data_IF_078896289473
#
_entry.id   IF_078896289473
#
_cell.length_a   1.000
_cell.length_b   1.000
_cell.length_c   1.000
_cell.angle_alpha   90.00
_cell.angle_beta   90.00
_cell.angle_gamma   90.00
#
_symmetry.space_group_name_H-M   'P 1'
#
loop_
_entity.id
_entity.type
_entity.pdbx_description
1 polymer ?
#
# COMPACT_ATOMS: atom_id res chain seq x y z
N UNK A 1 0.65 16.94 12.76
CA UNK A 1 1.56 16.01 13.22
C UNK A 1 2.73 16.00 11.87
N UNK A 2 3.66 15.68 12.32
CA UNK A 2 4.73 15.36 11.07
C UNK A 2 4.87 14.20 11.04
N UNK A 3 4.83 14.17 9.28
CA UNK A 3 4.94 13.17 8.92
C UNK A 3 6.60 12.88 8.79
N UNK A 4 7.20 11.62 8.89
CA UNK A 4 8.37 11.14 9.43
C UNK A 4 8.86 9.97 8.26
N UNK A 5 7.80 9.30 7.70
CA UNK A 5 8.31 8.01 6.98
C UNK A 5 8.08 8.31 5.30
N UNK A 6 8.53 7.70 4.81
CA UNK A 6 8.46 7.89 3.39
C UNK A 6 7.94 6.52 2.92
N UNK A 7 6.95 6.42 2.55
CA UNK A 7 6.39 5.77 1.17
C UNK A 7 6.23 5.61 0.03
N UNK A 8 6.47 4.43 -1.01
CA UNK A 8 6.76 4.61 -1.96
C UNK A 8 5.49 4.00 -2.77
N UNK A 9 4.94 5.10 -3.78
CA UNK A 9 3.80 4.34 -4.91
C UNK A 9 4.58 3.88 -5.68
N UNK A 10 3.58 2.29 -6.46
CA UNK A 10 4.32 2.07 -7.66
C UNK A 10 3.24 1.97 -8.34
N UNK A 11 3.40 3.00 -9.44
CA UNK A 11 1.74 3.22 -10.83
C UNK A 11 2.08 1.97 -11.51
N UNK A 12 0.74 1.46 -11.91
CA UNK A 12 0.58 0.41 -12.88
C UNK A 12 0.66 1.23 -14.30
N UNK A 13 0.99 0.65 -14.85
CA UNK A 13 0.91 0.99 -16.61
C UNK A 13 0.63 -0.61 -16.99
N UNK A 14 -0.49 -0.66 -18.08
CA UNK A 14 -0.92 -1.62 -18.69
C UNK A 14 -0.61 -1.61 -19.99
N UNK A 15 0.12 -2.37 -20.63
CA UNK A 15 0.47 -2.49 -22.35
C UNK A 15 -0.04 -3.93 -22.77
N UNK A 16 -0.71 -3.85 -24.41
CA UNK A 16 -1.32 -4.37 -24.68
C UNK A 16 0.11 -5.86 -25.12
N UNK A 17 -0.06 -6.78 -25.31
CA UNK A 17 0.82 -8.11 -25.52
C UNK A 17 0.75 -8.28 -26.85
N UNK A 18 1.54 -9.12 -27.11
CA UNK A 18 1.23 -9.83 -28.45
C UNK A 18 0.04 -10.53 -29.01
N UNK A 19 -0.23 -11.34 -28.05
CA UNK A 19 -1.35 -12.37 -27.86
C UNK A 19 -2.82 -11.84 -27.59
N UNK A 20 -2.56 -10.08 -27.66
CA UNK A 20 -4.35 -9.79 -27.29
C UNK A 20 -4.24 -9.40 -26.36
N UNK A 21 -3.56 -9.64 -25.03
CA UNK A 21 -4.05 -9.57 -23.94
C UNK A 21 -3.04 -8.20 -23.35
N UNK A 22 -3.02 -8.44 -21.61
CA UNK A 22 -2.75 -6.82 -21.51
C UNK A 22 -1.24 -7.59 -20.61
N UNK A 23 -0.30 -6.85 -20.21
CA UNK A 23 0.71 -7.22 -19.36
C UNK A 23 0.78 -5.78 -18.25
N UNK A 24 0.22 -6.34 -17.04
CA UNK A 24 0.52 -5.12 -16.29
C UNK A 24 1.56 -5.26 -15.43
N UNK A 25 2.38 -3.96 -15.97
CA UNK A 25 3.33 -3.82 -14.88
C UNK A 25 3.36 -2.60 -14.13
N UNK A 26 4.59 -2.43 -13.49
CA UNK A 26 4.57 -1.37 -11.72
C UNK A 26 6.09 -1.13 -12.22
N UNK A 27 6.20 0.72 -12.14
CA UNK A 27 7.46 1.49 -11.60
C UNK A 27 7.21 2.40 -10.82
N UNK A 28 8.33 2.58 -9.90
CA UNK A 28 8.42 3.54 -8.86
C UNK A 28 7.75 4.94 -9.56
N UNK A 29 7.09 5.73 -8.73
CA UNK A 29 5.82 6.47 -8.83
C UNK A 29 6.84 7.13 -8.09
N UNK A 30 6.02 7.56 -6.87
CA UNK A 30 6.11 9.04 -6.16
C UNK A 30 6.34 8.86 -4.77
N UNK A 31 7.02 9.75 -4.01
CA UNK A 31 6.78 9.12 -2.58
C UNK A 31 5.86 9.58 -1.60
N UNK A 32 5.22 9.18 -0.45
CA UNK A 32 4.42 9.84 -0.15
C UNK A 32 4.81 9.76 1.51
N UNK A 33 4.58 11.33 2.10
CA UNK A 33 5.06 11.42 3.28
C UNK A 33 4.11 10.85 4.15
N UNK A 34 4.03 9.67 5.37
CA UNK A 34 3.56 9.06 6.02
C UNK A 34 3.92 9.25 7.73
N UNK A 35 2.85 8.58 8.70
CA UNK A 35 3.21 8.32 9.87
C UNK A 35 2.97 6.15 9.74
N UNK A 36 4.19 5.74 9.80
CA UNK A 36 3.58 4.16 9.62
C UNK A 36 3.74 3.64 11.14
N UNK A 37 3.15 3.03 11.55
CA UNK A 37 2.99 2.53 12.38
C UNK A 37 2.92 0.47 12.09
N UNK A 38 3.71 -0.04 12.65
CA UNK A 38 3.83 -1.67 12.49
C UNK A 38 2.96 -2.60 13.60
N UNK A 39 1.70 -2.33 13.81
CA UNK A 39 1.15 -2.66 14.83
C UNK A 39 0.20 -3.69 14.26
N UNK A 40 1.19 -5.03 13.91
CA UNK A 40 -0.19 -5.84 13.90
C UNK A 40 -0.38 -6.81 14.60
N UNK A 41 -1.50 -7.19 15.00
CA UNK A 41 -2.30 -7.77 16.06
C UNK A 41 -2.43 -9.63 15.59
N UNK A 42 -1.99 -10.42 16.51
CA UNK A 42 -2.66 -11.74 15.84
C UNK A 42 -4.14 -11.69 15.10
N UNK A 43 -4.87 -11.23 15.85
CA UNK A 43 -6.15 -10.73 15.62
C UNK A 43 -6.56 -10.37 14.09
N UNK A 44 -5.70 -9.01 13.41
CA UNK A 44 -5.72 -8.43 12.63
C UNK A 44 -4.64 -9.68 11.43
N UNK A 45 -3.44 -10.51 11.65
CA UNK A 45 -3.32 -11.33 11.18
C UNK A 45 -4.43 -12.52 10.28
N UNK A 46 -4.75 -12.75 11.93
CA UNK A 46 -5.99 -14.01 11.29
C UNK A 46 -7.08 -13.88 10.82
N UNK A 47 -7.57 -12.58 10.57
CA UNK A 47 -8.51 -11.50 10.31
C UNK A 47 -8.63 -11.51 8.64
N UNK A 48 -7.53 -11.70 8.53
CA UNK A 48 -6.89 -11.58 6.37
C UNK A 48 -6.71 -12.58 6.20
N UNK A 49 -5.92 -13.30 7.07
CA UNK A 49 -5.87 -14.77 6.13
C UNK A 49 -4.28 -14.69 6.14
N UNK A 50 -3.61 -13.92 6.81
CA UNK A 50 -2.33 -13.93 6.35
C UNK A 50 -1.41 -14.77 7.52
N UNK A 51 -0.67 -15.34 6.79
CA UNK A 51 -0.03 -16.08 7.92
C UNK A 51 1.98 -15.07 7.70
N UNK A 52 2.18 -14.79 8.58
CA UNK A 52 3.63 -13.92 8.59
C UNK A 52 3.72 -12.97 7.75
N UNK A 53 2.42 -12.29 7.16
CA UNK A 53 2.96 -11.14 6.47
C UNK A 53 2.40 -9.90 7.43
N UNK A 54 3.39 -8.72 6.83
CA UNK A 54 3.50 -8.22 7.88
C UNK A 54 1.66 -7.16 7.84
N UNK A 55 1.27 -6.57 9.00
CA UNK A 55 0.58 -5.18 8.42
C UNK A 55 0.80 -3.89 9.03
N UNK A 56 0.64 -2.82 8.31
CA UNK A 56 1.13 -2.16 8.73
C UNK A 56 -0.72 -0.74 8.48
N UNK A 57 -0.50 0.40 9.50
CA UNK A 57 -1.04 1.19 10.00
C UNK A 57 -0.33 2.26 9.25
N UNK A 58 -1.03 3.24 8.54
CA UNK A 58 -0.03 4.42 7.64
C UNK A 58 -1.29 5.58 7.75
N UNK A 59 -0.71 7.05 8.22
CA UNK A 59 -1.49 8.00 8.09
C UNK A 59 -1.20 9.09 6.85
N UNK A 60 -1.66 9.49 6.14
CA UNK A 60 -1.35 10.83 5.27
C UNK A 60 -2.25 11.74 4.95
N UNK A 61 -1.68 12.60 4.43
CA UNK A 61 -2.46 14.18 4.17
C UNK A 61 -2.92 13.43 2.50
N UNK A 62 -2.45 12.88 1.93
CA UNK A 62 -3.24 12.92 1.00
C UNK A 62 -3.55 11.17 0.78
N UNK A 63 -4.76 11.22 -0.28
CA UNK A 63 -5.54 10.05 -0.51
C UNK A 63 -4.22 9.17 -0.92
N UNK A 64 -4.67 8.02 -0.81
CA UNK A 64 -3.91 6.86 -1.47
C UNK A 64 -4.27 6.82 -2.63
N UNK A 65 -3.85 5.97 -3.41
CA UNK A 65 -4.82 5.16 -4.57
C UNK A 65 -5.10 3.91 -4.37
N UNK A 66 -6.59 3.78 -4.20
CA UNK A 66 -7.13 2.46 -4.15
C UNK A 66 -7.48 1.73 -5.25
N UNK A 67 -6.63 1.82 -6.41
CA UNK A 67 -6.86 1.04 -7.53
C UNK A 67 -6.06 -0.44 -7.02
N UNK A 68 -6.82 -1.41 -7.51
CA UNK A 68 -6.67 -3.03 -6.87
C UNK A 68 -4.96 -3.30 -7.42
N UNK A 69 -4.32 -2.93 -8.59
CA UNK A 69 -2.94 -3.40 -8.96
C UNK A 69 -1.95 -2.17 -8.55
N UNK A 70 -2.14 -1.27 -7.84
CA UNK A 70 -1.40 -0.32 -7.03
C UNK A 70 -0.65 -0.66 -5.68
N UNK A 71 0.23 -0.63 -5.79
CA UNK A 71 1.44 -1.15 -4.16
C UNK A 71 2.23 0.22 -3.96
N UNK A 72 2.50 -0.21 -3.05
CA UNK A 72 3.43 0.75 -1.84
C UNK A 72 4.58 0.01 -1.14
N UNK A 73 5.81 0.70 -1.22
CA UNK A 73 6.51 -0.12 -0.75
C UNK A 73 7.32 1.08 0.42
N UNK A 74 7.52 0.31 1.33
CA UNK A 74 8.28 0.44 2.85
C UNK A 74 9.05 -0.39 3.49
N UNK A 75 10.26 0.54 3.90
CA UNK A 75 11.09 -1.01 4.39
C UNK A 75 11.31 -1.98 3.80
N UNK A 76 11.72 -1.77 1.97
CA UNK A 76 12.24 -2.63 1.59
C UNK A 76 11.26 -3.48 0.99
N UNK A 77 9.93 -3.59 1.51
CA UNK A 77 9.01 -4.64 1.44
C UNK A 77 7.63 -3.76 0.98
N UNK A 78 6.82 -4.61 0.17
CA UNK A 78 5.95 -4.45 -0.71
C UNK A 78 4.33 -5.04 0.09
N UNK A 79 3.75 -3.69 -0.46
CA UNK A 79 2.24 -3.36 0.44
C UNK A 79 1.34 -3.49 -0.75
N UNK A 80 -0.10 -4.09 -0.26
CA UNK A 80 -1.07 -3.43 -1.33
C UNK A 80 -2.32 -2.97 0.19
N UNK A 81 -3.04 -1.76 -0.45
CA UNK A 81 -4.02 -1.07 0.21
C UNK A 81 -5.11 -1.98 0.56
N UNK A 82 -5.57 -2.38 1.64
CA UNK A 82 -6.52 -3.52 2.50
C UNK A 82 -8.10 -2.10 2.61
N UNK A 83 -7.41 -0.82 2.97
CA UNK A 83 -8.58 -0.27 3.96
C UNK A 83 -8.05 1.08 3.83
N UNK A 84 -8.78 2.44 3.88
CA UNK A 84 -8.53 3.56 3.90
C UNK A 84 -9.91 4.16 4.38
N UNK A 85 -9.36 5.18 5.38
CA UNK A 85 -10.75 5.98 6.21
C UNK A 85 -10.48 7.47 6.18
N UNK A 86 -11.24 8.70 5.65
CA UNK A 86 -10.31 9.76 5.98
C UNK A 86 -11.23 10.33 7.21
N UNK A 87 -10.31 10.98 8.13
CA UNK A 87 -10.81 11.41 9.14
C UNK A 87 -10.37 13.65 9.41
N UNK A 88 -11.06 14.42 9.37
CA UNK A 88 -10.53 15.75 9.15
C UNK A 88 -9.65 15.92 7.91
N UNK A 89 -8.34 15.73 8.00
CA UNK A 89 -7.49 16.20 6.91
C UNK A 89 -6.29 15.51 6.26
N UNK A 90 -6.93 14.30 7.43
CA UNK A 90 -6.08 13.13 7.23
C UNK A 90 -6.35 11.56 6.62
N UNK A 91 -5.75 10.47 6.14
CA UNK A 91 -6.18 9.36 5.80
C UNK A 91 -5.17 8.52 6.55
N UNK A 92 -6.28 7.32 7.12
CA UNK A 92 -5.23 6.59 7.46
C UNK A 92 -5.94 5.17 6.79
N UNK A 93 -5.13 4.69 6.85
CA UNK A 93 -4.64 3.34 6.02
C UNK A 93 -4.12 2.30 6.16
N UNK A 94 -4.69 1.07 6.08
CA UNK A 94 -4.49 -0.39 6.44
C UNK A 94 -3.38 -0.75 5.15
N UNK A 95 -2.33 -1.12 5.62
CA UNK A 95 -1.43 -1.90 4.17
C UNK A 95 -1.06 -3.09 5.11
N UNK A 96 -0.99 -4.13 3.35
CA UNK A 96 -0.89 -5.69 3.95
C UNK A 96 0.22 -5.65 2.89
N UNK A 97 1.50 -6.87 3.58
CA UNK A 97 2.36 -6.92 2.83
C UNK A 97 1.92 -7.97 1.56
N UNK A 98 2.38 -8.20 0.71
CA UNK A 98 2.06 -8.77 -0.76
C UNK A 98 3.79 -9.24 -1.20
N UNK A 99 3.71 -10.60 -2.13
CA UNK A 99 4.48 -10.55 -2.87
C UNK A 99 4.89 -10.41 -4.09
N UNK A 100 3.88 -9.57 -4.93
CA UNK A 100 3.42 -8.86 -6.29
C UNK A 100 2.63 -7.74 -5.84
#
# INVERSE_FOLDING_TARGET
MIKRDLIRRYAVITTPDEMGGSAIDRRPAEFVKANVSINATIGEITQYGVKSEMVIHVITDVKLDEYLYTRYEYSGKLFKLMRQIKQGNEYFSTLIETDN
#
